data_IF_605680150941
#
_entry.id   IF_605680150941
#
_cell.length_a   1.000
_cell.length_b   1.000
_cell.length_c   1.000
_cell.angle_alpha   90.00
_cell.angle_beta   90.00
_cell.angle_gamma   90.00
#
_symmetry.space_group_name_H-M   'P 1'
#
loop_
_entity.id
_entity.type
_entity.pdbx_description
1 polymer ?
#
# COMPACT_ATOMS: atom_id res chain seq x y z
N UNK A 1 57.51 -0.85 -3.51
CA UNK A 1 56.72 -1.55 -3.99
C UNK A 1 54.96 -1.67 -3.35
N UNK A 2 54.39 -1.24 -4.43
CA UNK A 2 52.51 -1.07 -3.71
C UNK A 2 52.30 -1.92 -3.89
N UNK A 3 51.74 -2.67 -2.96
CA UNK A 3 50.51 -3.54 -2.95
C UNK A 3 48.86 -3.20 -2.88
N UNK A 4 48.38 -2.77 -3.73
CA UNK A 4 46.73 -1.84 -4.25
C UNK A 4 45.81 -3.17 -3.73
N UNK A 5 45.67 -3.69 -2.79
CA UNK A 5 44.40 -4.36 -2.05
C UNK A 5 43.78 -4.10 -2.76
N UNK A 6 43.23 -4.52 -3.27
CA UNK A 6 41.31 -4.16 -4.38
C UNK A 6 40.88 -4.89 -3.10
N UNK A 7 40.04 -4.38 -2.44
CA UNK A 7 38.69 -4.66 -1.60
C UNK A 7 37.61 -4.63 -3.04
N UNK A 8 37.53 -5.51 -3.34
CA UNK A 8 36.16 -6.55 -3.64
C UNK A 8 35.09 -6.37 -2.98
N UNK A 9 34.04 -5.42 -3.03
CA UNK A 9 33.10 -4.77 -2.05
C UNK A 9 31.98 -6.18 -2.98
N UNK A 10 31.71 -6.94 -2.50
CA UNK A 10 30.22 -7.59 -3.10
C UNK A 10 28.97 -7.06 -2.42
N UNK A 11 28.18 -6.02 -3.54
CA UNK A 11 27.52 -5.83 -3.36
C UNK A 11 26.35 -6.69 -3.19
N UNK A 12 25.66 -6.69 -1.66
CA UNK A 12 24.73 -7.89 -0.63
C UNK A 12 23.66 -6.70 -1.92
N UNK A 13 23.14 -7.87 -3.01
CA UNK A 13 21.90 -7.27 -3.41
C UNK A 13 21.08 -7.68 -2.51
N UNK A 14 20.55 -7.05 -1.41
CA UNK A 14 19.11 -7.35 -0.29
C UNK A 14 17.73 -7.04 -1.69
N UNK A 15 17.84 -8.51 -2.16
CA UNK A 15 16.32 -8.38 -2.68
C UNK A 15 16.13 -8.72 -0.78
N UNK A 16 15.21 -7.90 -0.88
CA UNK A 16 14.46 -6.98 0.23
C UNK A 16 13.11 -7.72 -0.23
N UNK A 17 12.69 -8.84 -1.00
CA UNK A 17 11.74 -9.65 -0.90
C UNK A 17 10.13 -9.08 -0.32
N UNK A 18 9.67 -7.89 -0.92
CA UNK A 18 8.27 -7.84 0.32
C UNK A 18 7.48 -9.26 -0.28
N UNK A 19 6.61 -10.09 0.38
CA UNK A 19 6.56 -11.30 0.42
C UNK A 19 5.14 -11.09 -1.02
N UNK A 20 4.95 -11.73 -1.97
CA UNK A 20 4.50 -11.60 -3.03
C UNK A 20 2.47 -11.88 -1.88
N UNK A 21 2.79 -12.75 -1.58
CA UNK A 21 1.46 -12.61 -0.14
C UNK A 21 1.14 -11.79 0.63
N UNK A 22 1.40 -10.62 0.63
CA UNK A 22 1.13 -9.48 1.37
C UNK A 22 -0.02 -8.49 0.64
N UNK A 23 0.58 -8.18 -1.05
CA UNK A 23 -0.39 -7.74 -1.68
C UNK A 23 -1.77 -8.49 -2.33
N UNK A 24 -1.96 -10.12 -2.69
CA UNK A 24 -2.57 -10.34 -2.68
C UNK A 24 -3.48 -10.14 -1.45
N UNK A 25 -3.27 -10.48 -0.29
CA UNK A 25 -4.08 -10.23 0.84
C UNK A 25 -4.51 -8.94 0.68
N UNK A 26 -3.88 -7.66 0.47
CA UNK A 26 -4.32 -6.41 0.23
C UNK A 26 -5.24 -6.28 -0.79
N UNK A 27 -5.49 -6.74 -1.89
CA UNK A 27 -5.94 -6.65 -2.84
C UNK A 27 -7.60 -7.21 -2.46
N UNK A 28 -7.57 -8.35 -2.10
CA UNK A 28 -8.49 -8.81 -1.65
C UNK A 28 -9.53 -8.42 0.04
N UNK A 29 -8.92 -8.02 0.45
CA UNK A 29 -9.31 -7.02 1.45
C UNK A 29 -9.95 -5.66 0.98
N UNK A 30 -9.48 -5.02 -0.03
CA UNK A 30 -9.72 -4.14 -0.68
C UNK A 30 -10.79 -3.85 -1.26
N UNK A 31 -11.08 -5.31 -2.00
CA UNK A 31 -12.33 -5.28 -2.61
C UNK A 31 -13.59 -6.14 -1.92
N UNK A 32 -13.19 -6.34 -1.05
CA UNK A 32 -14.28 -6.67 0.42
C UNK A 32 -14.62 -5.74 0.56
N UNK A 33 -13.90 -4.56 1.22
CA UNK A 33 -14.18 -3.14 1.83
C UNK A 33 -14.75 -2.20 0.42
N UNK A 34 -14.37 -2.31 -0.32
CA UNK A 34 -14.78 -1.60 -1.74
C UNK A 34 -16.27 -2.09 -1.97
N UNK A 35 -16.74 -3.26 -1.65
CA UNK A 35 -18.20 -3.97 -2.15
C UNK A 35 -19.16 -3.29 -1.23
N UNK A 36 -18.31 -3.69 0.44
CA UNK A 36 -19.14 -2.81 1.67
C UNK A 36 -19.81 -1.22 1.12
N UNK A 37 -18.72 -0.60 0.92
CA UNK A 37 -19.05 0.97 1.28
C UNK A 37 -19.72 1.17 -0.36
N UNK A 38 -19.60 0.18 -1.50
CA UNK A 38 -20.56 0.76 -2.04
C UNK A 38 -22.13 0.43 -1.92
N UNK A 39 -22.27 -1.14 -1.21
CA UNK A 39 -23.71 -1.45 -0.65
C UNK A 39 -24.23 -1.11 1.11
N UNK A 40 -23.69 0.27 1.19
CA UNK A 40 -24.17 0.23 2.76
C UNK A 40 -24.09 2.06 3.08
N UNK A 41 -24.28 2.34 4.22
CA UNK A 41 -24.08 4.25 4.75
C UNK A 41 -22.75 4.63 4.86
N UNK A 42 -21.85 3.98 4.11
CA UNK A 42 -20.66 4.48 4.28
C UNK A 42 -19.96 5.02 2.53
N UNK A 43 -20.98 5.46 1.31
CA UNK A 43 -20.93 6.02 1.07
C UNK A 43 -20.65 7.26 0.72
N UNK A 44 -20.70 8.03 2.03
CA UNK A 44 -20.43 9.71 1.87
C UNK A 44 -19.31 9.84 3.22
N UNK A 45 -18.59 8.74 3.27
CA UNK A 45 -17.17 8.62 4.00
C UNK A 45 -16.38 9.32 3.24
N UNK A 46 -15.39 10.06 3.60
CA UNK A 46 -14.58 11.53 3.31
C UNK A 46 -13.43 10.89 3.74
N UNK A 47 -12.24 10.45 3.01
CA UNK A 47 -10.91 10.16 3.80
C UNK A 47 -9.80 11.57 2.83
N UNK A 48 -8.62 11.50 3.41
CA UNK A 48 -7.21 12.60 2.92
C UNK A 48 -6.88 11.79 1.29
N UNK A 49 -7.31 12.38 0.29
CA UNK A 49 -7.07 11.97 -0.80
C UNK A 49 -5.16 11.98 -1.15
N UNK A 50 -4.74 11.21 -1.33
CA UNK A 50 -3.33 10.56 -0.88
C UNK A 50 -2.31 11.32 -2.72
N UNK A 51 -3.70 11.28 -3.70
CA UNK A 51 -3.11 12.15 -4.86
C UNK A 51 -2.69 13.29 -4.99
N UNK A 52 -1.35 13.41 -5.35
CA UNK A 52 -0.55 14.93 -5.24
C UNK A 52 -0.66 14.84 -6.94
N UNK A 53 -1.16 16.21 -7.71
CA UNK A 53 -0.86 16.23 -9.04
C UNK A 53 -0.54 16.01 -9.89
N UNK A 54 0.34 15.13 -9.58
CA UNK A 54 1.81 14.50 -10.59
C UNK A 54 2.10 13.05 -9.81
N UNK A 55 1.44 12.79 -11.09
CA UNK A 55 1.59 10.72 -11.54
C UNK A 55 1.21 9.77 -10.25
N UNK A 56 0.12 9.16 -10.30
CA UNK A 56 0.38 7.61 -10.20
C UNK A 56 1.63 6.80 -9.58
N UNK A 57 2.39 7.39 -8.56
CA UNK A 57 3.45 6.92 -7.81
C UNK A 57 2.74 6.17 -6.73
N UNK A 58 2.47 4.64 -6.85
CA UNK A 58 2.46 3.86 -5.87
C UNK A 58 3.02 3.16 -5.18
N UNK A 59 4.04 4.54 -4.62
CA UNK A 59 5.69 4.02 -4.02
C UNK A 59 5.36 3.25 -2.89
N UNK A 60 6.09 2.43 -2.02
CA UNK A 60 6.10 2.40 -0.61
C UNK A 60 5.43 3.34 0.06
N UNK A 61 5.34 4.76 0.16
CA UNK A 61 5.15 5.53 0.95
C UNK A 61 3.47 6.20 0.33
N UNK A 62 2.88 5.79 -0.75
CA UNK A 62 1.69 5.57 -0.78
C UNK A 62 0.91 4.57 0.02
N UNK A 63 1.16 3.58 0.17
CA UNK A 63 0.82 2.18 1.53
C UNK A 63 1.23 2.20 2.61
N UNK A 64 2.30 3.12 2.71
CA UNK A 64 2.18 3.74 4.35
C UNK A 64 0.90 4.73 4.33
N UNK A 65 1.08 5.44 3.71
CA UNK A 65 -0.03 6.79 3.76
C UNK A 65 -1.34 6.19 3.74
N UNK A 66 -1.66 5.19 3.16
CA UNK A 66 -3.09 4.46 2.95
C UNK A 66 -3.14 3.65 4.41
N UNK A 67 -2.10 3.04 4.83
CA UNK A 67 -2.08 2.63 6.09
C UNK A 67 -2.85 3.07 7.51
N UNK A 68 -2.24 4.75 7.38
CA UNK A 68 -2.15 5.47 8.32
C UNK A 68 -3.93 6.24 8.58
N UNK A 69 -3.94 6.48 6.87
CA UNK A 69 -5.89 7.10 6.95
C UNK A 69 -6.42 6.34 7.47
N UNK A 70 -6.12 4.57 7.24
CA UNK A 70 -7.57 3.86 7.28
C UNK A 70 -7.42 3.72 8.47
N UNK A 71 -6.52 3.45 9.68
CA UNK A 71 -6.25 3.75 10.75
C UNK A 71 -6.68 4.56 11.48
N UNK A 72 -7.27 5.51 11.06
CA UNK A 72 -7.96 6.86 11.26
C UNK A 72 -9.49 6.42 11.15
N UNK A 73 -10.24 5.73 10.45
CA UNK A 73 -11.40 5.19 9.85
C UNK A 73 -11.74 3.75 10.77
N UNK A 74 -10.93 2.70 11.19
CA UNK A 74 -11.10 1.59 11.94
C UNK A 74 -12.18 1.05 12.60
N UNK A 75 -12.56 2.61 13.63
CA UNK A 75 -14.37 2.45 14.31
C UNK A 75 -15.40 2.05 13.39
N UNK A 76 -15.48 2.80 11.77
CA UNK A 76 -15.98 3.15 11.26
C UNK A 76 -17.07 1.69 10.66
N UNK A 77 -16.44 0.57 10.75
CA UNK A 77 -15.94 -0.90 10.16
C UNK A 77 -16.83 -1.51 11.09
N UNK A 78 -17.45 -2.16 11.05
CA UNK A 78 -17.89 -3.55 11.57
C UNK A 78 -16.90 -4.75 11.79
N UNK A 79 -16.72 -5.73 12.41
CA UNK A 79 -16.13 -6.55 12.83
C UNK A 79 -15.91 -7.56 11.97
N UNK A 80 -16.78 -8.05 11.42
CA UNK A 80 -17.30 -9.63 10.62
C UNK A 80 -17.23 -9.66 9.25
N UNK A 81 -17.52 -8.80 8.72
CA UNK A 81 -17.54 -8.76 6.97
C UNK A 81 -16.36 -8.39 6.35
N UNK A 82 -16.37 -7.15 6.16
CA UNK A 82 -14.87 -6.90 5.66
C UNK A 82 -13.64 -6.45 6.86
N UNK A 83 -12.55 -7.02 7.05
CA UNK A 83 -11.50 -6.91 8.15
C UNK A 83 -11.21 -5.73 8.11
N UNK A 84 -11.10 -4.50 8.04
CA UNK A 84 -10.71 -3.17 7.85
C UNK A 84 -8.94 -3.39 8.63
N UNK A 85 -9.28 -4.49 9.90
CA UNK A 85 -7.55 -4.65 10.48
C UNK A 85 -6.71 -5.13 10.06
N UNK A 86 -7.30 -6.21 9.57
CA UNK A 86 -6.35 -7.53 8.51
C UNK A 86 -6.07 -5.88 6.90
N UNK A 87 -6.74 -5.43 6.79
CA UNK A 87 -6.04 -4.29 5.94
C UNK A 87 -4.90 -3.51 6.25
N UNK A 88 -5.68 -2.86 6.96
CA UNK A 88 -4.12 -2.18 7.70
C UNK A 88 -3.30 -2.57 8.02
N UNK A 89 -3.37 -3.75 8.81
CA UNK A 89 -1.98 -5.02 9.36
C UNK A 89 -1.65 -5.09 8.37
N UNK A 90 -2.21 -5.22 6.87
CA UNK A 90 -1.24 -5.70 5.47
C UNK A 90 -0.38 -4.69 4.99
N UNK A 91 -1.05 -3.12 5.15
CA UNK A 91 -0.60 -2.27 4.58
C UNK A 91 0.87 -2.37 5.57
N UNK A 92 0.73 -1.98 6.79
CA UNK A 92 1.78 -1.96 7.98
C UNK A 92 2.90 -2.85 7.98
N UNK A 93 1.85 -4.61 7.30
CA UNK A 93 3.50 -5.21 6.85
C UNK A 93 4.39 -5.19 5.39
N UNK A 94 3.19 -4.45 4.64
CA UNK A 94 4.05 -4.35 3.20
C UNK A 94 4.99 -2.98 3.12
N UNK A 95 4.63 -2.20 4.10
CA UNK A 95 5.31 -0.61 3.96
C UNK A 95 6.07 -0.63 5.36
N UNK A 96 6.79 -1.65 5.70
CA UNK A 96 7.73 -1.56 7.25
C UNK A 96 8.56 -0.77 7.22
N UNK A 97 9.40 -0.69 6.23
CA UNK A 97 10.08 0.00 5.62
C UNK A 97 10.37 1.50 5.70
N UNK A 98 8.81 2.25 5.29
CA UNK A 98 8.54 3.62 4.90
C UNK A 98 8.09 4.26 6.36
N UNK A 99 8.64 5.25 6.81
CA UNK A 99 8.22 5.89 7.52
C UNK A 99 7.10 7.18 6.64
N UNK A 100 6.25 7.03 6.86
CA UNK A 100 5.60 8.33 5.82
C UNK A 100 5.17 9.06 6.82
N UNK A 101 4.51 10.42 6.48
CA UNK A 101 3.00 11.05 6.85
C UNK A 101 2.12 11.50 6.42
N UNK A 102 1.59 11.53 6.72
CA UNK A 102 -0.02 12.19 5.49
C UNK A 102 0.18 13.31 5.64
N UNK A 103 -0.47 14.05 4.43
CA UNK A 103 -0.49 15.40 4.23
C UNK A 103 -1.41 16.19 4.94
N UNK A 104 -1.03 17.35 5.67
CA UNK A 104 -1.96 18.04 6.57
C UNK A 104 -2.61 18.52 5.75
N UNK A 105 -2.38 18.91 4.82
CA UNK A 105 -2.91 19.66 3.90
C UNK A 105 -3.25 18.84 2.52
N UNK A 106 -4.66 18.96 2.05
CA UNK A 106 -5.06 18.03 1.11
C UNK A 106 -6.51 17.77 0.56
N UNK A 107 -7.13 17.66 -0.85
CA UNK A 107 -9.08 17.61 -0.32
C UNK A 107 -9.01 16.26 0.06
N UNK A 108 -9.88 16.05 0.00
CA UNK A 108 -10.59 14.93 0.45
C UNK A 108 -11.34 14.35 -0.88
N UNK A 109 -11.14 12.62 -0.37
CA UNK A 109 -11.64 11.83 -1.38
C UNK A 109 -13.12 10.85 -0.34
N UNK A 110 -14.13 10.55 -1.78
CA UNK A 110 -15.04 9.49 -1.35
C UNK A 110 -13.87 8.01 -1.00
N UNK A 111 -14.40 7.41 0.27
CA UNK A 111 -13.62 6.30 0.58
C UNK A 111 -13.43 5.36 -0.45
N UNK A 112 -14.71 4.75 -1.31
CA UNK A 112 -14.35 4.01 -2.18
C UNK A 112 -13.51 4.23 -3.39
N UNK A 113 -13.55 5.38 -3.92
CA UNK A 113 -12.98 5.71 -4.72
C UNK A 113 -11.52 5.63 -4.42
N UNK A 114 -11.11 6.21 -2.70
CA UNK A 114 -9.40 5.81 -2.55
C UNK A 114 -8.91 4.21 -2.50
N UNK A 115 -10.38 3.70 -2.32
CA UNK A 115 -10.28 2.02 -2.12
C UNK A 115 -9.68 1.99 -3.69
N UNK A 116 -10.31 2.16 -4.57
CA UNK A 116 -10.08 1.76 -5.75
C UNK A 116 -8.65 2.16 -6.28
N UNK A 117 -7.94 3.66 -5.54
CA UNK A 117 -6.75 3.98 -5.98
C UNK A 117 -5.70 3.16 -4.95
N UNK A 118 -6.06 2.41 -3.81
CA UNK A 118 -5.22 1.21 -3.08
C UNK A 118 -5.07 0.30 -4.10
N UNK A 119 -6.77 -0.23 -4.35
CA UNK A 119 -6.20 -1.46 -5.33
C UNK A 119 -5.80 -1.29 -6.76
N UNK A 120 -5.70 -0.39 -7.55
CA UNK A 120 -5.16 -0.09 -8.76
C UNK A 120 -3.24 -0.23 -8.14
N UNK A 121 -2.87 0.51 -7.13
CA UNK A 121 -1.89 0.04 -6.71
C UNK A 121 -1.05 -0.86 -6.22
N UNK A 122 -1.62 -1.49 -5.98
CA UNK A 122 -1.55 -2.96 -5.35
C UNK A 122 -1.40 -3.64 -6.35
N UNK A 123 -2.62 -3.72 -7.47
CA UNK A 123 -2.20 -4.92 -8.66
C UNK A 123 -1.34 -4.21 -9.47
N UNK A 124 -0.49 -3.27 -10.03
CA UNK A 124 0.58 -2.89 -9.79
C UNK A 124 2.20 -3.13 -9.93
N UNK A 125 1.94 -3.05 -8.34
CA UNK A 125 2.96 -3.93 -7.84
C UNK A 125 3.12 -5.08 -7.86
N UNK A 126 1.68 -5.96 -7.86
CA UNK A 126 2.35 -7.67 -8.22
C UNK A 126 2.43 -7.83 -9.50
N UNK A 127 1.59 -6.77 -10.64
CA UNK A 127 2.49 -7.08 -11.66
C UNK A 127 4.36 -7.15 -11.69
N UNK A 128 4.32 -5.74 -11.82
CA UNK A 128 6.01 -5.60 -11.77
C UNK A 128 7.00 -6.72 -11.21
N UNK A 129 6.48 -6.94 -9.81
CA UNK A 129 7.29 -8.40 -9.07
C UNK A 129 7.15 -9.39 -9.80
N UNK A 130 5.92 -9.89 -10.16
CA UNK A 130 5.69 -10.98 -11.16
C UNK A 130 6.46 -11.33 -12.22
N UNK A 131 6.51 -10.10 -13.45
CA UNK A 131 7.76 -9.78 -14.25
C UNK A 131 9.32 -9.76 -13.45
N UNK A 132 9.23 -9.47 -12.68
CA UNK A 132 10.87 -9.56 -12.15
C UNK A 132 10.95 -10.70 -11.73
N UNK A 133 10.57 -11.59 -11.78
CA UNK A 133 10.57 -12.71 -11.02
C UNK A 133 10.86 -13.73 -12.40
N UNK A 134 10.30 -13.87 -14.18
CA UNK A 134 10.13 -14.12 -14.87
C UNK A 134 11.56 -13.84 -15.87
N UNK A 135 12.18 -12.55 -15.43
CA UNK A 135 13.40 -11.98 -15.89
C UNK A 135 14.55 -12.45 -15.42
N UNK A 136 14.67 -13.77 -14.35
CA UNK A 136 15.88 -14.23 -14.13
C UNK A 136 15.76 -15.28 -14.26
#
# INVERSE_FOLDING_TARGET
>A
MKVVIVLLTTAAALACGVPHHNLRSIINAVVCLHNETLNTKFDKVFVKNLKRSKIDRCEMEFFCQAEKVLSEQEKLFDKDECNVNKLVRNLKQFSIQSNCTVPTKGDEIILHTFLDDLKKCAKMHMFMMTRAQLSK
#
